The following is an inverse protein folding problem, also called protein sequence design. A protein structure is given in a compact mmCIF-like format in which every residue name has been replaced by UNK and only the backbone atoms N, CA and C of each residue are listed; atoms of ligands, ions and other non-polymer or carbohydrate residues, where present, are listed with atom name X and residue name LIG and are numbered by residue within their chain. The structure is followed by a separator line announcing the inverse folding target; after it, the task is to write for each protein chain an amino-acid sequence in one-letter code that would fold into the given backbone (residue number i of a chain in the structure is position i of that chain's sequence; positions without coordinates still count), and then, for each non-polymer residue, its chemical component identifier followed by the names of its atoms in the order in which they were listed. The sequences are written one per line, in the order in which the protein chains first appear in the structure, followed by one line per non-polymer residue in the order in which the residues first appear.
data_IF_674702894710
#
_entry.id   IF_674702894710
#
_cell.length_a   1.000
_cell.length_b   1.000
_cell.length_c   1.000
_cell.angle_alpha   90.00
_cell.angle_beta   90.00
_cell.angle_gamma   90.00
#
_symmetry.space_group_name_H-M   'P 1'
#
loop_
_entity.id
_entity.type
_entity.pdbx_description
1 polymer ?
#
# COMPACT_ATOMS: atom_id res chain seq x y z
N UNK A 1 -45.98 18.02 21.60
CA UNK A 1 -44.43 17.31 22.03
C UNK A 1 -45.08 15.66 21.56
N UNK A 2 -45.21 15.37 20.70
CA UNK A 2 -45.87 14.00 20.48
C UNK A 2 -45.25 12.89 20.48
N UNK A 3 -44.88 11.88 21.64
CA UNK A 3 -44.30 10.85 22.25
C UNK A 3 -44.90 9.66 21.56
N UNK A 4 -44.41 9.71 20.46
CA UNK A 4 -44.92 8.08 19.94
C UNK A 4 -43.76 7.82 18.67
N UNK A 5 -43.57 6.32 19.29
CA UNK A 5 -42.13 5.46 18.98
C UNK A 5 -42.92 5.40 17.75
N UNK A 6 -42.17 5.63 16.40
CA UNK A 6 -42.23 4.98 14.79
C UNK A 6 -41.63 3.50 15.08
N UNK A 7 -43.06 2.79 14.78
CA UNK A 7 -42.46 1.16 14.42
C UNK A 7 -41.58 0.84 13.53
N UNK A 8 -40.73 -0.30 13.34
CA UNK A 8 -39.48 -0.09 12.91
C UNK A 8 -39.95 -0.93 11.54
N UNK A 9 -39.83 -0.63 10.14
CA UNK A 9 -40.20 -0.79 8.85
C UNK A 9 -39.77 -2.29 8.42
N UNK A 10 -40.10 -3.30 8.50
CA UNK A 10 -38.87 -4.68 8.28
C UNK A 10 -38.69 -4.13 6.63
N UNK A 11 -40.23 -4.34 6.11
CA UNK A 11 -40.28 -4.13 4.80
C UNK A 11 -39.52 -3.63 4.03
N UNK A 12 -38.31 -2.47 4.91
CA UNK A 12 -37.31 -1.56 3.51
C UNK A 12 -36.58 -2.67 3.84
N UNK A 13 -36.07 -3.30 4.54
CA UNK A 13 -34.80 -4.46 5.18
C UNK A 13 -34.39 -5.62 3.89
N UNK A 14 -35.76 -5.65 3.05
CA UNK A 14 -35.44 -7.17 2.12
C UNK A 14 -35.12 -6.11 0.67
N UNK A 15 -34.75 -5.04 0.78
CA UNK A 15 -34.23 -3.72 -0.60
C UNK A 15 -32.31 -3.74 0.05
N UNK A 16 -32.30 -5.09 0.63
CA UNK A 16 -30.57 -4.62 0.74
C UNK A 16 -29.52 -5.33 -0.39
N UNK A 17 -29.42 -3.77 -1.29
CA UNK A 17 -28.07 -3.65 -2.26
C UNK A 17 -26.86 -3.72 -1.52
N UNK A 18 -26.14 -4.73 -2.34
CA UNK A 18 -24.65 -4.72 -1.44
C UNK A 18 -24.37 -2.96 -1.88
N UNK A 19 -23.59 -2.39 -1.21
CA UNK A 19 -22.63 -1.37 -1.37
C UNK A 19 -22.08 -0.91 -2.21
N UNK A 20 -22.59 -0.21 -3.65
CA UNK A 20 -21.99 -0.14 -4.98
C UNK A 20 -20.60 0.73 -4.61
N UNK A 21 -19.36 -0.46 -5.25
CA UNK A 21 -17.97 0.40 -4.87
C UNK A 21 -18.24 1.71 -5.63
N UNK A 22 -17.81 2.80 -5.03
CA UNK A 22 -18.04 4.57 -5.33
C UNK A 22 -16.64 4.28 -6.69
N UNK A 23 -17.11 5.06 -7.40
CA UNK A 23 -15.80 5.36 -7.94
C UNK A 23 -14.45 5.84 -7.91
N UNK A 24 -13.42 5.62 -8.77
CA UNK A 24 -11.91 5.94 -8.30
C UNK A 24 -11.51 7.25 -8.23
N UNK A 25 -12.52 8.18 -8.76
CA UNK A 25 -12.36 9.88 -8.76
C UNK A 25 -12.48 10.00 -7.06
N UNK A 26 -13.57 9.49 -5.73
CA UNK A 26 -13.43 9.83 -5.06
C UNK A 26 -11.82 9.34 -3.74
N UNK A 27 -11.53 8.03 -4.30
CA UNK A 27 -10.58 7.83 -3.47
C UNK A 27 -9.23 8.38 -3.31
N UNK A 28 -8.91 9.48 -4.42
CA UNK A 28 -7.84 10.28 -4.21
C UNK A 28 -7.90 11.67 -3.33
N UNK A 29 -8.89 12.27 -3.36
CA UNK A 29 -9.73 13.16 -2.62
C UNK A 29 -9.37 12.92 -1.27
N UNK A 30 -10.24 11.15 -0.92
CA UNK A 30 -10.10 10.77 0.38
C UNK A 30 -8.23 10.27 1.07
N UNK A 31 -7.56 9.69 0.61
CA UNK A 31 -6.49 9.66 0.37
C UNK A 31 -5.49 11.03 1.02
N UNK A 32 -6.05 12.14 0.26
CA UNK A 32 -5.34 13.14 0.71
C UNK A 32 -5.56 13.83 2.10
N UNK A 33 -7.38 13.77 2.17
CA UNK A 33 -7.55 14.25 3.81
C UNK A 33 -7.35 13.42 4.72
N UNK A 34 -7.26 12.01 4.08
CA UNK A 34 -6.39 10.99 5.49
C UNK A 34 -4.99 11.27 5.55
N UNK A 35 -4.45 11.63 4.81
CA UNK A 35 -2.85 11.90 5.28
C UNK A 35 -2.56 13.65 5.75
N UNK A 36 -3.54 14.23 5.30
CA UNK A 36 -3.51 16.00 6.30
C UNK A 36 -4.07 15.61 7.92
N UNK A 37 -4.98 14.72 7.75
CA UNK A 37 -5.36 14.49 9.34
C UNK A 37 -5.24 12.81 10.40
N UNK A 38 -3.75 12.31 9.68
CA UNK A 38 -3.31 10.90 10.00
C UNK A 38 -2.80 11.97 11.64
N UNK A 39 -3.52 10.88 12.49
CA UNK A 39 -2.68 11.33 13.79
C UNK A 39 -0.96 11.12 14.17
N UNK A 40 -0.25 11.86 15.01
CA UNK A 40 1.02 11.55 14.27
C UNK A 40 1.71 10.50 14.84
N UNK A 41 0.96 9.31 15.16
CA UNK A 41 1.31 8.19 15.96
C UNK A 41 1.61 7.26 14.92
N UNK A 42 1.03 7.31 13.44
CA UNK A 42 1.06 6.82 12.37
C UNK A 42 1.82 7.50 11.73
N UNK A 43 3.42 7.21 11.80
CA UNK A 43 4.73 7.48 10.73
C UNK A 43 4.23 6.16 9.64
N UNK A 44 4.52 7.36 8.29
CA UNK A 44 4.31 6.94 7.18
C UNK A 44 5.93 5.61 6.93
N UNK A 45 5.73 4.60 6.40
CA UNK A 45 6.35 3.84 6.53
C UNK A 45 7.52 4.10 5.40
N UNK A 46 9.03 4.23 5.24
CA UNK A 46 9.71 4.88 4.83
C UNK A 46 10.00 3.52 3.29
N UNK A 47 9.36 2.31 3.08
CA UNK A 47 9.17 1.44 1.92
C UNK A 47 8.64 1.76 0.93
N UNK A 48 9.41 1.74 0.10
CA UNK A 48 9.08 1.81 -1.46
C UNK A 48 9.14 0.72 -2.51
N UNK A 49 8.53 0.37 -3.35
CA UNK A 49 8.49 -0.61 -3.89
C UNK A 49 9.00 -0.46 -5.45
N UNK A 50 9.85 -1.14 -6.06
CA UNK A 50 10.36 -0.90 -7.34
C UNK A 50 10.29 -1.77 -8.43
N UNK A 51 9.82 -1.91 -9.26
CA UNK A 51 9.96 -3.03 -10.69
C UNK A 51 11.01 -3.04 -11.25
N UNK A 52 11.76 -3.92 -11.48
CA UNK A 52 12.91 -4.19 -12.51
C UNK A 52 12.80 -4.83 -13.25
N UNK A 53 13.12 -4.76 -15.23
CA UNK A 53 12.98 -5.12 -15.84
C UNK A 53 14.65 -5.59 -16.52
N UNK A 54 15.11 -6.21 -16.26
CA UNK A 54 16.23 -7.09 -16.58
C UNK A 54 16.30 -8.47 -17.14
N UNK A 55 17.52 -9.11 -18.00
CA UNK A 55 17.40 -10.22 -18.37
C UNK A 55 16.97 -11.02 -17.36
N UNK A 56 16.83 -12.25 -17.52
CA UNK A 56 16.43 -13.74 -16.66
C UNK A 56 17.91 -13.79 -16.21
N UNK A 57 18.88 -13.86 -16.49
CA UNK A 57 20.16 -14.21 -16.32
C UNK A 57 20.77 -13.38 -15.52
N UNK A 58 20.39 -12.07 -15.39
CA UNK A 58 20.80 -10.93 -14.31
C UNK A 58 19.81 -11.10 -13.22
N UNK A 59 18.92 -11.33 -13.32
CA UNK A 59 18.18 -11.48 -12.14
C UNK A 59 18.58 -12.56 -11.42
N UNK A 60 18.51 -13.46 -11.94
CA UNK A 60 18.85 -15.07 -11.15
C UNK A 60 20.25 -14.79 -10.64
N UNK A 61 21.46 -14.01 -11.13
CA UNK A 61 22.68 -13.77 -10.51
C UNK A 61 22.40 -13.16 -9.83
N UNK A 62 21.50 -11.76 -9.38
CA UNK A 62 20.98 -10.99 -8.47
C UNK A 62 20.99 -11.72 -7.23
N UNK A 63 19.73 -12.53 -7.63
CA UNK A 63 19.13 -13.05 -6.15
C UNK A 63 20.27 -14.06 -5.77
N UNK A 64 20.73 -15.27 -6.18
CA UNK A 64 21.84 -15.73 -5.91
C UNK A 64 22.63 -15.06 -5.15
N UNK A 65 23.37 -14.39 -5.46
CA UNK A 65 24.66 -13.32 -4.53
C UNK A 65 23.55 -12.71 -3.52
N UNK A 66 22.65 -12.55 -3.27
CA UNK A 66 22.39 -12.00 -2.36
C UNK A 66 21.66 -13.24 -1.23
N UNK A 67 21.18 -13.90 -2.07
CA UNK A 67 21.22 -15.29 -1.39
C UNK A 67 22.55 -15.59 -0.41
N UNK A 68 23.54 -15.77 -0.98
CA UNK A 68 24.77 -16.41 -0.94
C UNK A 68 25.18 -15.52 0.69
N UNK A 69 25.15 -14.30 0.45
CA UNK A 69 25.46 -13.45 2.09
C UNK A 69 24.41 -13.37 2.89
N UNK A 70 23.16 -13.95 2.72
CA UNK A 70 22.02 -13.90 3.10
C UNK A 70 21.25 -11.89 3.45
N UNK A 71 21.50 -11.26 2.55
CA UNK A 71 20.75 -10.23 2.51
C UNK A 71 19.18 -10.29 2.11
N UNK A 72 18.95 -8.91 2.33
CA UNK A 72 17.34 -8.64 1.81
C UNK A 72 17.66 -8.56 0.16
N UNK A 73 17.02 -8.49 -0.59
CA UNK A 73 17.00 -7.21 -1.64
C UNK A 73 17.41 -6.18 -1.64
N UNK A 74 16.11 -5.65 -1.06
CA UNK A 74 16.89 -4.60 -0.43
C UNK A 74 18.10 -3.62 0.01
N UNK A 75 18.09 -4.29 0.85
CA UNK A 75 19.65 -3.91 1.55
C UNK A 75 20.54 -4.70 0.00
N UNK A 76 20.85 -5.30 -0.23
CA UNK A 76 22.00 -6.09 -0.83
C UNK A 76 22.15 -4.99 -2.21
N UNK A 77 20.82 -4.38 -2.96
CA UNK A 77 20.96 -3.20 -3.65
C UNK A 77 21.62 -1.86 -3.48
N UNK A 78 21.56 -1.85 -1.58
CA UNK A 78 21.73 -0.69 -1.32
C UNK A 78 23.98 -0.82 -0.95
N UNK A 79 23.70 -1.93 -1.08
CA UNK A 79 25.63 -2.31 -0.76
C UNK A 79 26.06 -2.40 -2.43
N UNK A 80 25.31 -2.64 -3.41
CA UNK A 80 25.64 -2.42 -4.84
C UNK A 80 25.51 -0.90 -5.50
N UNK A 81 25.05 -0.41 -4.82
CA UNK A 81 25.06 1.15 -5.02
C UNK A 81 26.33 1.82 -4.11
N UNK A 82 26.23 1.26 -3.18
CA UNK A 82 27.96 1.97 -2.71
C UNK A 82 28.77 1.70 -3.40
N UNK A 83 29.01 0.25 -3.43
CA UNK A 83 30.53 -0.44 -3.61
C UNK A 83 30.21 0.22 -5.59
N UNK A 84 29.65 0.84 -6.10
CA UNK A 84 29.50 1.50 -7.55
C UNK A 84 30.03 2.84 -7.32
N UNK A 85 29.10 3.94 -6.21
CA UNK A 85 29.86 5.09 -5.91
C UNK A 85 31.45 5.02 -5.32
N UNK A 86 32.06 4.31 -4.92
CA UNK A 86 33.12 3.81 -4.46
C UNK A 86 34.26 4.13 -5.10
N UNK A 87 33.99 3.66 -6.58
CA UNK A 87 34.43 3.18 -7.90
C UNK A 87 34.55 4.18 -8.93
N UNK A 88 33.90 5.31 -8.62
CA UNK A 88 33.79 6.35 -9.38
C UNK A 88 34.98 7.24 -8.11
#
# INVERSE_FOLDING_TARGET
MSTERKPLKFSELDVFKPRQTKSALNTVKRKEIDRAVTFPSREQSDEAQINIKASIVTINRFKSMAKKERYRHGEFLEILMDAYKQSD
#
